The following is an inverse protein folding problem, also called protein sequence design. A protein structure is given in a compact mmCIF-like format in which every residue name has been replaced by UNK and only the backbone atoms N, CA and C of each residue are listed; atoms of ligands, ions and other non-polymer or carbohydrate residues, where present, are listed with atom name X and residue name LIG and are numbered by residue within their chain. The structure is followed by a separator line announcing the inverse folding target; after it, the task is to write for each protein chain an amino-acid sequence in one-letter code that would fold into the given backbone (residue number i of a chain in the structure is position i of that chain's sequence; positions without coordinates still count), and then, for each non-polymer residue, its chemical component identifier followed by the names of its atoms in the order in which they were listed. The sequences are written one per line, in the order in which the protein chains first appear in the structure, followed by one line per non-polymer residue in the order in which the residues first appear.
data_IF_143555702431
#
_entry.id   IF_143555702431
#
_cell.length_a   1.000
_cell.length_b   1.000
_cell.length_c   1.000
_cell.angle_alpha   90.00
_cell.angle_beta   90.00
_cell.angle_gamma   90.00
#
_symmetry.space_group_name_H-M   'P 1'
#
loop_
_entity.id
_entity.type
_entity.pdbx_description
1 polymer ?
#
# COMPACT_ATOMS: atom_id res chain seq x y z
N UNK A 1 20.09 15.25 8.68
CA UNK A 1 18.69 15.98 8.73
C UNK A 1 17.91 15.88 7.05
N UNK A 2 16.97 15.60 7.23
CA UNK A 2 16.34 15.87 6.15
C UNK A 2 15.45 16.77 5.56
N UNK A 3 15.82 17.62 4.98
CA UNK A 3 15.16 18.78 4.32
C UNK A 3 13.41 18.86 3.45
N UNK A 4 12.49 19.23 4.07
CA UNK A 4 11.93 18.82 3.31
C UNK A 4 12.14 19.66 2.21
N UNK A 5 11.13 19.73 0.82
CA UNK A 5 11.27 20.27 -0.11
C UNK A 5 10.60 21.50 0.58
N UNK A 6 11.70 22.67 -0.31
CA UNK A 6 11.09 24.38 -0.08
C UNK A 6 10.03 24.56 -0.37
N UNK A 7 8.69 25.15 -0.31
CA UNK A 7 7.61 25.75 -0.70
C UNK A 7 7.74 26.86 -1.59
N UNK A 8 7.38 26.46 -3.24
CA UNK A 8 8.55 27.16 -4.50
C UNK A 8 8.73 26.53 -5.27
N UNK A 9 9.47 25.29 -5.23
CA UNK A 9 9.84 24.25 -6.43
C UNK A 9 9.10 23.58 -7.14
N UNK A 10 7.87 23.34 -6.71
CA UNK A 10 6.82 22.65 -7.22
C UNK A 10 5.67 23.42 -7.18
N UNK A 11 4.55 22.80 -7.98
CA UNK A 11 4.00 23.73 -8.79
C UNK A 11 2.25 23.12 -7.51
N UNK A 12 2.10 21.71 -7.13
CA UNK A 12 1.48 21.53 -6.41
C UNK A 12 2.30 20.61 -5.05
N UNK A 13 2.08 21.15 -3.61
CA UNK A 13 2.25 20.70 -2.54
C UNK A 13 0.95 19.91 -2.02
N UNK A 14 1.14 18.91 -1.49
CA UNK A 14 0.10 17.93 -1.01
C UNK A 14 0.78 18.03 0.50
N UNK A 15 0.47 17.81 2.06
CA UNK A 15 1.22 17.72 3.11
C UNK A 15 0.22 17.56 4.34
N UNK A 16 0.65 17.01 5.54
CA UNK A 16 -0.13 16.76 6.46
C UNK A 16 -0.11 15.50 7.11
N UNK A 17 -1.42 14.67 7.65
CA UNK A 17 -1.47 13.51 7.97
C UNK A 17 -3.15 13.37 7.20
N UNK A 18 -3.11 12.62 6.76
CA UNK A 18 -4.40 11.52 6.37
C UNK A 18 -5.04 12.68 5.21
N UNK A 19 -4.24 13.06 3.78
CA UNK A 19 -4.91 14.09 3.18
C UNK A 19 -5.37 13.02 1.75
N UNK A 20 -6.56 12.99 1.20
CA UNK A 20 -6.70 12.19 0.37
C UNK A 20 -7.60 13.33 -0.78
N UNK A 21 -6.56 13.94 -2.12
CA UNK A 21 -6.68 14.66 -3.07
C UNK A 21 -6.62 14.37 -4.48
N UNK A 22 -7.16 14.79 -5.32
CA UNK A 22 -6.77 14.94 -6.55
C UNK A 22 -6.50 16.35 -6.85
N UNK A 23 -4.69 16.31 -7.52
CA UNK A 23 -4.38 17.21 -7.51
C UNK A 23 -4.55 17.87 -9.02
N UNK A 24 -5.27 17.30 -10.17
CA UNK A 24 -5.66 17.38 -10.82
C UNK A 24 -4.30 17.59 -12.16
N UNK A 25 -4.38 18.34 -12.89
CA UNK A 25 -3.06 18.35 -14.29
C UNK A 25 -2.00 19.98 -13.21
N UNK A 26 -1.17 19.03 -13.39
CA UNK A 26 0.04 19.97 -13.09
C UNK A 26 1.32 19.49 -13.47
N UNK A 27 2.57 21.07 -13.50
CA UNK A 27 3.04 20.59 -13.93
C UNK A 27 4.54 19.55 -12.91
N UNK A 28 4.42 19.75 -11.58
CA UNK A 28 5.34 19.46 -10.53
C UNK A 28 4.11 19.00 -9.38
N UNK A 29 4.83 18.00 -8.62
CA UNK A 29 3.90 17.86 -7.12
C UNK A 29 5.19 17.63 -6.53
N UNK A 30 4.91 18.06 -4.95
CA UNK A 30 5.30 17.79 -3.80
C UNK A 30 4.46 17.00 -2.83
N UNK A 31 4.76 15.51 -2.26
CA UNK A 31 4.14 15.02 -1.52
C UNK A 31 4.83 15.07 -0.10
N UNK A 32 4.09 15.54 1.19
CA UNK A 32 5.31 15.71 2.24
C UNK A 32 4.36 15.48 3.56
N UNK A 33 4.28 14.18 4.21
CA UNK A 33 3.19 13.93 4.87
C UNK A 33 3.48 12.47 5.50
N UNK A 34 2.55 12.34 6.32
CA UNK A 34 2.21 10.46 6.50
C UNK A 34 0.79 10.17 6.06
N UNK A 35 0.64 9.51 5.48
CA UNK A 35 -0.45 8.66 4.87
C UNK A 35 -1.82 9.86 4.27
N UNK A 36 -0.76 10.39 3.31
CA UNK A 36 -1.33 11.37 2.16
C UNK A 36 -1.89 10.09 1.10
N UNK A 37 -2.44 10.25 0.28
CA UNK A 37 -3.36 10.17 -0.68
C UNK A 37 -3.75 11.03 -2.10
N UNK A 38 -2.87 11.10 -2.74
CA UNK A 38 -2.99 11.72 -4.20
C UNK A 38 -2.78 11.07 -5.32
N UNK A 39 -3.84 11.94 -6.56
CA UNK A 39 -4.25 11.55 -7.65
C UNK A 39 -3.63 12.35 -8.32
N UNK A 40 -3.19 12.31 -9.34
CA UNK A 40 -2.32 13.50 -10.34
C UNK A 40 -2.02 12.89 -11.66
N UNK A 41 -2.21 14.25 -12.84
CA UNK A 41 -2.03 13.90 -14.12
C UNK A 41 -0.69 14.98 -14.35
N UNK A 42 0.31 13.99 -15.12
CA UNK A 42 0.95 14.91 -15.74
C UNK A 42 0.77 16.06 -16.66
N UNK A 43 1.05 17.11 -16.23
CA UNK A 43 1.08 18.68 -17.80
C UNK A 43 2.12 18.42 -18.53
N UNK A 44 3.29 17.99 -18.16
CA UNK A 44 4.34 17.81 -19.23
C UNK A 44 5.40 16.29 -19.44
N UNK A 45 6.14 16.17 -20.31
CA UNK A 45 6.36 15.31 -20.95
C UNK A 45 7.85 14.83 -19.13
N UNK A 46 8.13 15.61 -18.93
CA UNK A 46 9.22 15.30 -17.91
C UNK A 46 8.60 16.18 -16.19
N UNK A 47 7.60 15.22 -15.82
CA UNK A 47 6.74 15.13 -14.57
C UNK A 47 8.04 15.43 -13.29
N UNK A 48 8.21 16.31 -12.69
CA UNK A 48 9.01 16.35 -11.35
C UNK A 48 7.71 15.70 -10.40
N UNK A 49 8.14 14.35 -9.49
CA UNK A 49 7.72 13.97 -8.49
C UNK A 49 8.68 13.90 -6.62
N UNK A 50 7.99 14.93 -5.84
CA UNK A 50 8.90 14.79 -4.62
C UNK A 50 8.05 13.71 -3.82
N UNK A 51 8.52 13.10 -2.88
CA UNK A 51 7.43 11.88 -2.13
C UNK A 51 8.12 11.73 -0.60
N UNK A 52 7.88 12.29 -0.31
CA UNK A 52 8.80 12.60 1.72
C UNK A 52 7.51 12.33 2.83
N UNK A 53 8.20 11.29 3.00
CA UNK A 53 7.44 10.88 4.84
C UNK A 53 7.01 9.30 4.89
N UNK A 54 5.93 9.12 5.56
CA UNK A 54 5.58 7.46 5.85
C UNK A 54 4.22 7.26 5.05
N UNK A 55 4.12 6.46 4.16
CA UNK A 55 2.61 5.72 4.08
C UNK A 55 1.94 6.53 2.96
N UNK A 56 2.42 7.16 2.26
CA UNK A 56 2.64 8.50 0.96
C UNK A 56 1.74 7.32 -0.35
N UNK A 57 0.27 7.82 -0.62
CA UNK A 57 0.64 6.75 -2.00
C UNK A 57 0.12 8.38 -3.19
N UNK A 58 1.31 7.92 -3.99
CA UNK A 58 0.82 8.73 -5.28
C UNK A 58 0.43 7.97 -6.49
N UNK A 59 -0.50 8.44 -7.28
CA UNK A 59 -1.12 8.00 -8.37
C UNK A 59 -0.65 8.96 -9.77
N UNK A 60 0.09 8.71 -10.41
CA UNK A 60 0.11 9.19 -11.71
C UNK A 60 -0.15 8.56 -12.72
N UNK A 61 -1.02 9.57 -13.21
CA UNK A 61 -2.25 8.90 -14.48
C UNK A 61 -1.49 9.95 -15.92
N UNK A 62 -0.66 8.98 -16.00
CA UNK A 62 -0.22 9.08 -17.97
C UNK A 62 -0.04 7.70 -18.87
N UNK A 63 0.54 8.43 -19.88
CA UNK A 63 0.27 7.50 -21.15
C UNK A 63 2.56 7.54 -21.78
N UNK A 64 2.67 8.38 -21.68
CA UNK A 64 4.23 8.50 -22.16
C UNK A 64 5.14 9.41 -21.88
N UNK A 65 4.60 10.04 -20.32
CA UNK A 65 5.55 11.20 -19.99
C UNK A 65 6.66 10.32 -18.79
N UNK A 66 7.36 10.91 -18.30
CA UNK A 66 8.57 10.34 -17.49
C UNK A 66 8.66 10.83 -16.18
N UNK A 67 8.09 10.34 -15.25
CA UNK A 67 8.12 10.44 -14.02
C UNK A 67 9.44 10.79 -12.93
N UNK A 68 10.14 11.63 -12.67
CA UNK A 68 11.76 12.13 -11.98
C UNK A 68 11.18 12.27 -10.29
N UNK A 69 11.20 11.11 -10.26
CA UNK A 69 11.24 11.21 -9.12
C UNK A 69 12.06 11.08 -7.74
N UNK A 70 12.12 11.88 -6.73
CA UNK A 70 12.91 11.66 -5.18
C UNK A 70 12.08 11.52 -4.14
N UNK A 71 12.83 10.18 -4.08
CA UNK A 71 11.51 9.55 -2.83
C UNK A 71 12.53 9.77 -1.45
N UNK A 72 11.72 10.15 -0.26
CA UNK A 72 12.67 9.81 1.35
C UNK A 72 11.58 10.12 1.98
N UNK A 73 12.04 8.32 2.81
CA UNK A 73 11.13 7.97 3.80
C UNK A 73 10.46 6.69 3.43
N UNK A 74 9.95 6.09 4.13
CA UNK A 74 9.44 4.38 3.86
C UNK A 74 7.91 4.15 4.19
N UNK A 75 7.89 3.66 3.31
CA UNK A 75 6.31 2.46 3.09
C UNK A 75 5.79 3.59 2.09
N UNK A 76 6.05 4.23 1.69
CA UNK A 76 5.23 5.06 0.73
C UNK A 76 5.22 4.08 -0.60
N UNK A 77 4.12 4.57 -1.50
CA UNK A 77 3.40 3.72 -2.83
C UNK A 77 3.70 4.98 -3.89
N UNK A 78 3.66 4.59 -5.03
CA UNK A 78 3.59 4.85 -6.33
C UNK A 78 3.36 4.24 -7.22
N UNK A 79 2.03 4.47 -8.07
CA UNK A 79 1.88 4.02 -9.33
C UNK A 79 1.79 4.67 -10.29
N UNK A 80 2.28 4.50 -11.07
CA UNK A 80 2.36 5.07 -12.51
C UNK A 80 1.53 4.65 -13.96
N UNK A 81 0.92 5.42 -14.77
CA UNK A 81 0.49 4.38 -16.00
C UNK A 81 1.74 3.51 -16.72
N UNK A 82 0.86 2.50 -17.08
CA UNK A 82 1.29 1.22 -18.00
C UNK A 82 2.76 2.12 -19.21
N UNK A 83 2.47 2.63 -19.45
CA UNK A 83 3.88 3.02 -21.01
C UNK A 83 4.29 4.36 -20.30
N UNK A 84 4.34 4.65 -18.76
CA UNK A 84 4.78 6.04 -18.75
C UNK A 84 6.06 5.44 -17.85
N UNK A 85 7.04 6.44 -17.89
CA UNK A 85 8.64 6.06 -17.67
C UNK A 85 9.02 6.92 -16.78
N UNK A 86 9.90 5.62 -15.65
CA UNK A 86 10.34 6.28 -14.22
C UNK A 86 12.04 6.47 -14.35
N UNK A 87 12.27 8.10 -13.89
CA UNK A 87 13.63 7.84 -13.55
C UNK A 87 13.61 8.31 -11.96
N UNK A 88 14.19 7.41 -11.30
CA UNK A 88 14.80 7.71 -9.72
C UNK A 88 16.21 8.56 -9.60
N UNK A 89 16.09 9.94 -8.96
CA UNK A 89 17.06 10.51 -9.04
C UNK A 89 17.59 10.34 -7.47
N UNK A 90 16.72 10.41 -6.43
CA UNK A 90 16.69 9.99 -5.28
C UNK A 90 15.64 8.84 -4.60
N UNK A 91 15.71 7.85 -4.35
CA UNK A 91 15.13 6.75 -3.68
C UNK A 91 15.91 6.29 -2.32
N UNK A 92 15.15 6.69 -1.08
CA UNK A 92 16.27 6.14 0.15
C UNK A 92 14.43 6.18 1.33
N UNK A 93 15.31 5.48 2.13
CA UNK A 93 14.18 4.82 2.97
C UNK A 93 13.89 3.17 2.54
N UNK A 94 13.06 2.85 3.53
CA UNK A 94 12.83 1.31 3.71
C UNK A 94 10.98 0.89 2.78
N UNK A 95 10.69 -0.68 2.34
CA UNK A 95 9.47 -0.78 1.90
C UNK A 95 8.71 0.35 0.91
N UNK A 96 9.39 1.28 0.65
CA UNK A 96 8.54 1.70 -0.52
C UNK A 96 8.41 0.98 -1.72
N UNK A 97 6.94 1.19 -2.20
CA UNK A 97 6.46 0.22 -3.56
C UNK A 97 6.50 1.66 -4.68
N UNK A 98 6.97 0.65 -5.80
CA UNK A 98 6.44 1.35 -7.05
C UNK A 98 5.95 0.47 -8.19
N UNK A 99 4.76 0.78 -8.45
CA UNK A 99 4.29 -0.07 -9.79
C UNK A 99 3.84 0.55 -11.02
N UNK A 100 3.21 -0.20 -11.99
CA UNK A 100 2.71 0.41 -12.98
C UNK A 100 1.06 -0.11 -13.11
N UNK A 101 0.39 0.70 -13.72
CA UNK A 101 -0.78 0.07 -13.82
C UNK A 101 -1.57 0.56 -15.01
N UNK A 102 -2.56 -0.26 -15.69
CA UNK A 102 -3.67 0.36 -16.69
C UNK A 102 -4.62 0.84 -15.23
N UNK A 103 -5.03 2.15 -15.40
CA UNK A 103 -6.00 2.75 -14.61
C UNK A 103 -7.48 2.83 -15.65
N UNK A 104 -7.50 1.81 -16.11
CA UNK A 104 -8.79 1.66 -16.79
C UNK A 104 -9.96 0.93 -15.45
N UNK A 105 -11.29 0.58 -15.85
CA UNK A 105 -12.10 0.44 -14.99
C UNK A 105 -12.47 -1.19 -14.73
N UNK A 106 -11.51 -1.90 -15.08
CA UNK A 106 -11.71 -3.24 -15.33
C UNK A 106 -11.73 -3.69 -13.70
N UNK A 107 -12.68 -4.38 -12.82
CA UNK A 107 -13.33 -4.53 -12.01
C UNK A 107 -12.67 -4.47 -10.95
N UNK A 108 -13.28 -4.05 -9.67
CA UNK A 108 -12.41 -3.79 -8.41
C UNK A 108 -11.46 -5.16 -8.00
N UNK A 109 -10.45 -5.20 -7.51
CA UNK A 109 -9.97 -6.69 -7.01
C UNK A 109 -10.94 -6.83 -5.77
N UNK A 110 -10.73 -7.95 -5.71
CA UNK A 110 -11.68 -9.17 -4.72
C UNK A 110 -10.19 -8.75 -3.42
N UNK A 111 -10.76 -8.31 -2.38
CA UNK A 111 -10.44 -7.68 -1.55
C UNK A 111 -10.43 -9.00 -0.47
N UNK A 112 -11.39 -9.55 -0.27
CA UNK A 112 -11.79 -10.65 0.55
C UNK A 112 -11.14 -12.10 0.24
N UNK A 113 -9.82 -12.09 0.22
CA UNK A 113 -9.66 -13.39 -0.54
C UNK A 113 -9.86 -14.78 0.51
N UNK A 114 -9.58 -14.63 1.98
CA UNK A 114 -10.20 -15.99 2.86
C UNK A 114 -10.77 -15.15 4.09
N UNK A 115 -12.16 -15.38 4.10
CA UNK A 115 -12.99 -15.13 5.30
C UNK A 115 -12.92 -15.48 6.29
N UNK A 116 -13.38 -15.09 7.91
CA UNK A 116 -12.93 -15.58 9.33
C UNK A 116 -13.48 -17.09 9.35
N UNK A 117 -14.99 -17.25 8.35
CA UNK A 117 -15.07 -18.30 8.74
C UNK A 117 -14.37 -19.60 8.14
N UNK A 118 -13.88 -19.55 6.75
CA UNK A 118 -13.01 -20.22 6.19
C UNK A 118 -11.40 -20.14 6.64
N UNK A 119 -10.91 -19.62 7.43
CA UNK A 119 -9.26 -20.03 7.86
C UNK A 119 -10.09 -20.47 9.24
N UNK A 120 -11.02 -20.64 9.79
CA UNK A 120 -10.90 -21.25 11.26
C UNK A 120 -11.62 -22.42 10.43
N UNK A 121 -12.15 -22.78 9.84
CA UNK A 121 -12.97 -24.13 9.19
C UNK A 121 -11.55 -25.14 8.74
N UNK A 122 -10.62 -24.68 8.67
CA UNK A 122 -9.22 -25.60 8.53
C UNK A 122 -8.89 -26.35 10.04
N UNK A 123 -9.11 -25.77 10.79
CA UNK A 123 -8.55 -25.72 12.37
C UNK A 123 -8.79 -27.26 12.18
N UNK A 124 -7.27 -27.85 12.87
CA UNK A 124 -7.70 -29.25 14.35
C UNK A 124 -8.32 -29.02 15.33
N UNK A 125 -8.20 -30.36 15.54
CA UNK A 125 -8.64 -30.71 17.01
C UNK A 125 -7.81 -30.40 18.16
N UNK A 126 -6.78 -29.89 18.41
CA UNK A 126 -5.60 -29.73 19.20
C UNK A 126 -4.60 -28.66 18.89
N UNK A 127 -4.41 -27.92 19.67
CA UNK A 127 -2.97 -27.38 19.56
C UNK A 127 -3.04 -25.56 18.84
N UNK A 128 -2.31 -25.27 18.92
CA UNK A 128 -1.90 -23.77 18.43
C UNK A 128 -1.20 -23.88 17.14
N UNK A 129 -2.19 -22.91 16.10
CA UNK A 129 -2.35 -22.26 14.75
C UNK A 129 -2.17 -20.70 14.71
N UNK A 130 -1.80 -20.36 13.32
CA UNK A 130 -1.70 -18.83 13.33
C UNK A 130 -2.21 -18.76 12.16
N UNK A 131 -3.71 -17.86 12.31
CA UNK A 131 -5.02 -17.75 11.44
C UNK A 131 -5.17 -16.74 10.79
N UNK A 132 -4.92 -16.46 9.29
CA UNK A 132 -4.98 -15.12 8.48
C UNK A 132 -6.57 -14.92 8.26
N UNK A 133 -6.92 -14.15 7.95
CA UNK A 133 -8.30 -13.69 7.32
C UNK A 133 -8.38 -12.44 7.00
N UNK A 134 -9.53 -12.00 5.71
CA UNK A 134 -9.60 -10.89 5.80
C UNK A 134 -11.26 -10.56 6.48
N UNK A 135 -11.60 -9.12 6.73
CA UNK A 135 -13.07 -8.78 6.90
C UNK A 135 -13.57 -7.44 6.63
N UNK A 136 -14.62 -7.60 6.02
CA UNK A 136 -14.97 -5.69 5.30
C UNK A 136 -15.29 -5.05 6.82
N UNK A 137 -15.26 -3.79 6.80
CA UNK A 137 -15.01 -2.59 7.85
C UNK A 137 -15.77 -1.76 7.16
N UNK A 138 -16.66 -1.03 8.18
CA UNK A 138 -17.43 0.43 7.50
C UNK A 138 -16.28 1.46 7.62
N UNK A 139 -15.47 1.54 6.90
CA UNK A 139 -14.71 2.93 7.13
C UNK A 139 -14.48 3.12 5.79
N UNK A 140 -15.22 4.72 5.56
CA UNK A 140 -15.05 5.52 4.25
C UNK A 140 -13.80 5.71 4.15
N UNK A 141 -12.56 5.47 4.86
CA UNK A 141 -11.37 6.02 4.40
C UNK A 141 -10.15 5.25 4.81
N UNK A 142 -9.05 4.61 4.18
CA UNK A 142 -8.60 3.53 4.72
C UNK A 142 -7.07 3.90 5.51
N UNK A 143 -6.64 3.49 6.85
CA UNK A 143 -5.72 3.99 7.39
C UNK A 143 -4.31 3.31 7.05
N UNK A 144 -4.38 2.64 6.54
CA UNK A 144 -3.27 2.11 5.60
C UNK A 144 -2.44 2.95 4.67
N UNK A 145 -3.16 3.04 3.45
CA UNK A 145 -2.68 4.66 2.81
C UNK A 145 -3.37 5.47 2.72
N UNK A 146 -3.99 6.08 3.13
CA UNK A 146 -5.00 6.99 3.27
C UNK A 146 -5.57 7.79 1.67
N UNK A 147 -5.91 6.96 1.18
CA UNK A 147 -6.93 6.77 0.65
C UNK A 147 -8.79 6.63 0.73
N UNK A 148 -8.93 7.87 0.36
CA UNK A 148 -11.16 7.01 1.04
C UNK A 148 -11.48 6.62 -0.49
N UNK A 149 -12.40 5.21 0.09
CA UNK A 149 -12.43 4.02 -0.38
C UNK A 149 -13.71 3.45 -0.68
N UNK A 150 -14.41 2.84 -1.41
CA UNK A 150 -15.82 2.47 -1.14
C UNK A 150 -15.83 1.41 -0.09
N UNK A 151 -14.48 0.20 -0.27
CA UNK A 151 -14.38 -1.12 0.37
C UNK A 151 -13.08 -0.85 0.82
N UNK A 152 -13.04 -1.07 2.48
CA UNK A 152 -12.04 -1.03 2.96
C UNK A 152 -12.32 -2.39 3.99
N UNK A 153 -11.10 -2.85 3.65
CA UNK A 153 -11.20 -4.48 4.30
C UNK A 153 -10.01 -4.24 5.69
N UNK A 154 -10.32 -5.16 6.59
CA UNK A 154 -9.22 -5.39 7.80
C UNK A 154 -8.56 -7.00 7.73
N UNK A 155 -7.42 -6.96 7.46
CA UNK A 155 -6.31 -7.80 7.46
C UNK A 155 -6.30 -8.24 8.62
N UNK A 156 -6.71 -9.64 9.28
CA UNK A 156 -6.00 -9.87 10.86
C UNK A 156 -5.44 -11.10 10.88
N UNK A 157 -4.20 -10.84 11.47
CA UNK A 157 -3.14 -11.95 11.70
C UNK A 157 -3.50 -12.51 13.27
N UNK A 158 -3.91 -14.11 13.63
CA UNK A 158 -4.18 -14.22 15.11
C UNK A 158 -3.65 -15.60 15.51
N UNK A 159 -3.48 -15.71 16.79
CA UNK A 159 -2.35 -16.39 17.31
C UNK A 159 -3.96 -17.76 17.90
N UNK A 160 -4.23 -18.34 17.94
CA UNK A 160 -5.26 -19.35 17.98
C UNK A 160 -5.04 -20.85 19.03
N UNK A 161 -5.76 -21.23 19.94
CA UNK A 161 -5.28 -22.47 20.56
C UNK A 161 -7.03 -23.35 20.42
N UNK A 162 -6.57 -24.56 19.34
CA UNK A 162 -7.80 -25.54 19.52
C UNK A 162 -7.73 -26.33 20.16
N UNK A 163 -8.96 -26.80 20.88
CA UNK A 163 -9.16 -27.78 22.28
C UNK A 163 -10.24 -28.44 21.82
N UNK A 164 -10.81 -29.57 21.56
CA UNK A 164 -11.77 -30.07 21.08
C UNK A 164 -12.34 -29.98 20.11
N UNK A 165 -11.86 -28.93 19.06
CA UNK A 165 -12.42 -28.36 17.60
C UNK A 165 -13.35 -27.26 18.54
N UNK A 166 -13.18 -26.73 19.98
CA UNK A 166 -13.28 -25.27 20.01
C UNK A 166 -12.06 -24.23 19.66
N UNK A 167 -12.49 -23.23 19.37
CA UNK A 167 -10.45 -22.59 18.80
C UNK A 167 -11.33 -21.16 19.89
N UNK A 168 -10.16 -20.86 20.77
CA UNK A 168 -10.04 -19.84 21.10
C UNK A 168 -8.60 -18.55 20.65
N UNK A 169 -9.27 -17.29 20.79
CA UNK A 169 -8.43 -16.60 20.22
C UNK A 169 -7.42 -15.97 21.29
N UNK A 170 -6.32 -16.44 21.45
CA UNK A 170 -5.20 -16.55 22.43
C UNK A 170 -4.00 -14.92 22.13
N UNK A 171 -4.10 -14.55 20.65
CA UNK A 171 -3.73 -13.02 20.70
C UNK A 171 -3.80 -12.67 19.44
N UNK A 172 -3.96 -11.50 19.23
CA UNK A 172 -3.64 -10.92 18.05
C UNK A 172 -1.96 -10.50 17.56
N UNK A 173 -1.91 -10.95 16.21
CA UNK A 173 -0.46 -10.70 16.26
C UNK A 173 -0.59 -9.54 15.28
N UNK A 174 -1.03 -9.52 14.42
CA UNK A 174 -0.88 -7.74 13.48
C UNK A 174 -3.03 -8.11 13.05
N UNK A 175 -2.72 -6.45 12.72
CA UNK A 175 -3.70 -5.84 11.72
C UNK A 175 -3.80 -5.04 10.87
N UNK A 176 -4.27 -4.89 10.05
CA UNK A 176 -4.06 -3.62 8.93
C UNK A 176 -5.25 -3.45 8.04
N UNK A 177 -5.65 -2.20 7.78
CA UNK A 177 -6.48 -2.10 6.87
C UNK A 177 -5.77 -2.12 5.55
N UNK A 178 -6.67 -2.76 4.54
CA UNK A 178 -6.65 -2.34 2.74
C UNK A 178 -7.47 -1.66 2.17
N UNK A 179 -7.42 -1.13 0.66
CA UNK A 179 -8.34 -0.76 0.51
C UNK A 179 -7.96 -1.09 -1.43
N UNK A 180 -8.62 -1.05 -2.20
CA UNK A 180 -8.41 -1.39 -3.87
C UNK A 180 -6.99 -0.61 -4.11
N UNK A 181 -6.44 0.77 -3.46
CA UNK A 181 -5.86 1.70 -3.88
C UNK A 181 -4.30 1.05 -3.11
N UNK A 182 -4.38 0.24 -2.03
CA UNK A 182 -3.15 -0.42 -0.93
C UNK A 182 -2.36 -1.15 -2.39
N UNK A 183 -1.08 -0.85 -2.66
CA UNK A 183 0.06 -1.37 -3.19
C UNK A 183 1.05 -1.59 -2.63
N UNK A 184 1.57 -1.72 -1.44
CA UNK A 184 2.11 -3.10 -0.85
C UNK A 184 1.44 -4.14 -1.36
N UNK A 185 2.27 -5.60 -2.02
CA UNK A 185 1.42 -6.80 -1.77
C UNK A 185 0.96 -6.82 -0.49
N UNK A 186 -0.19 -7.01 -0.55
CA UNK A 186 -0.99 -8.33 0.13
C UNK A 186 -0.01 -9.77 0.53
N UNK A 187 0.87 -9.49 2.06
CA UNK A 187 1.44 -10.85 2.13
C UNK A 187 0.75 -12.08 1.00
N UNK A 188 0.01 -12.28 -0.04
CA UNK A 188 0.53 -13.27 -0.85
C UNK A 188 1.40 -14.21 -0.21
N UNK A 189 1.37 -15.36 0.41
CA UNK A 189 2.02 -16.29 0.94
C UNK A 189 3.23 -16.36 -0.28
N UNK A 190 3.97 -15.35 -0.12
CA UNK A 190 5.14 -16.10 -0.68
C UNK A 190 5.73 -17.31 -0.05
N UNK A 191 5.53 -18.21 0.13
CA UNK A 191 5.70 -19.81 0.25
C UNK A 191 7.21 -19.53 -0.53
N UNK A 192 7.84 -19.41 0.25
CA UNK A 192 9.34 -19.71 0.34
C UNK A 192 9.70 -21.73 0.01
N UNK A 193 9.84 -22.01 -0.72
CA UNK A 193 10.01 -23.46 -1.33
C UNK A 193 11.07 -23.45 0.21
N UNK A 194 11.07 -25.15 0.55
CA UNK A 194 11.92 -25.63 1.26
C UNK A 194 13.22 -25.58 0.94
N UNK A 195 13.54 -25.25 -0.28
CA UNK A 195 15.07 -24.84 -0.37
C UNK A 195 15.27 -23.56 -0.39
N UNK A 196 14.57 -22.28 -0.40
CA UNK A 196 14.49 -21.25 -0.52
C UNK A 196 14.53 -21.31 0.85
N UNK A 197 14.01 -21.88 2.41
CA UNK A 197 13.68 -21.56 3.60
C UNK A 197 15.25 -22.03 4.23
N UNK A 198 16.19 -23.11 3.57
CA UNK A 198 16.88 -23.45 3.97
C UNK A 198 18.54 -22.84 3.11
N UNK A 199 18.22 -21.85 2.29
CA UNK A 199 19.57 -20.65 1.83
C UNK A 199 19.35 -19.68 3.02
N UNK A 200 18.18 -19.48 4.07
CA UNK A 200 18.64 -18.20 4.79
C UNK A 200 19.26 -18.41 6.11
N UNK A 201 19.56 -19.60 6.26
CA UNK A 201 19.89 -19.96 7.41
C UNK A 201 21.43 -20.58 7.25
N UNK A 202 21.95 -20.40 5.86
CA UNK A 202 23.63 -20.89 5.46
C UNK A 202 24.40 -19.01 5.40
#
# INVERSE_FOLDING_TARGET
MSSAPESGEYEATVGGERESVDAGTVESLAVTGERCAVDVTPATDAFRLALTGDHNSVRVRGSDETVVLELTGDRNSLALGEEMSLRRERDEGEANSISRESFDTGSEPDLVQTTRDEAYAGLGWFGFDLVSYQTEIERDHCQYCGHDAERVIERREEKVLCLFGLTVTVQTVASSDECSFCRVPANGSVDLSDRERREIYR
#
